data_IF_522862000074
#
_entry.id   IF_522862000074
#
_cell.length_a   1.000
_cell.length_b   1.000
_cell.length_c   1.000
_cell.angle_alpha   90.00
_cell.angle_beta   90.00
_cell.angle_gamma   90.00
#
_symmetry.space_group_name_H-M   'P 1'
#
loop_
_entity.id
_entity.type
_entity.pdbx_description
1 polymer ?
#
# COMPACT_ATOMS: atom_id res chain seq x y z
N UNK A 1 13.41 -3.00 5.47
CA UNK A 1 12.44 -2.90 6.18
C UNK A 1 11.91 -3.67 7.38
N UNK A 2 12.05 -4.82 7.33
CA UNK A 2 11.37 -6.00 9.03
C UNK A 2 12.33 -4.76 9.62
N UNK A 3 13.36 -4.58 9.72
CA UNK A 3 14.25 -3.87 10.87
C UNK A 3 13.98 -2.54 11.17
N UNK A 4 13.35 -1.91 10.57
CA UNK A 4 12.57 -0.47 10.69
C UNK A 4 11.13 -1.14 11.48
N UNK A 5 10.68 -1.65 10.79
CA UNK A 5 9.04 -2.07 11.21
C UNK A 5 9.43 -2.79 13.16
N UNK A 6 10.01 -3.95 13.14
CA UNK A 6 11.24 -4.17 14.89
C UNK A 6 11.25 -2.74 15.72
N UNK A 7 11.83 -2.26 15.36
CA UNK A 7 11.68 -0.73 15.95
C UNK A 7 10.44 0.26 16.68
N UNK A 8 9.72 -0.73 16.49
CA UNK A 8 8.16 0.38 16.88
C UNK A 8 8.10 1.77 16.40
N UNK A 9 8.16 2.07 14.52
CA UNK A 9 8.97 3.43 14.77
C UNK A 9 7.25 4.43 15.16
N UNK A 10 6.24 3.85 15.13
CA UNK A 10 4.96 4.47 15.45
C UNK A 10 4.69 5.35 13.68
N UNK A 11 3.56 5.54 13.54
CA UNK A 11 3.05 5.88 12.15
C UNK A 11 3.50 7.71 11.82
N UNK A 12 5.09 6.68 10.98
CA UNK A 12 5.67 7.71 10.67
C UNK A 12 6.68 7.18 9.02
N UNK A 13 6.81 7.78 8.11
CA UNK A 13 8.22 7.31 7.16
C UNK A 13 9.08 7.29 8.08
N UNK A 14 10.29 6.35 7.51
CA UNK A 14 11.26 6.19 7.25
C UNK A 14 12.26 4.52 7.14
N UNK A 15 13.21 4.03 7.74
CA UNK A 15 13.99 3.14 7.16
C UNK A 15 14.59 3.56 6.14
N UNK A 16 15.06 2.56 5.02
CA UNK A 16 15.77 2.64 4.20
C UNK A 16 15.03 3.50 3.31
N UNK A 17 16.28 4.21 2.53
CA UNK A 17 15.96 5.31 0.90
C UNK A 17 14.67 4.75 0.43
N UNK A 18 14.03 5.62 -0.30
CA UNK A 18 13.04 5.46 -1.38
C UNK A 18 11.84 5.89 -1.03
N UNK A 19 10.87 5.30 -2.01
CA UNK A 19 9.33 5.58 -2.07
C UNK A 19 8.75 4.77 -1.11
N UNK A 20 7.74 4.87 -0.17
CA UNK A 20 7.47 4.07 0.98
C UNK A 20 6.13 4.44 0.89
N UNK A 21 5.50 2.86 0.88
CA UNK A 21 3.78 3.05 1.16
C UNK A 21 3.87 2.89 2.86
N UNK A 22 2.95 3.89 3.70
CA UNK A 22 2.63 3.79 4.74
C UNK A 22 1.26 3.62 5.02
N UNK A 23 0.80 2.81 5.86
CA UNK A 23 -0.66 2.49 6.68
C UNK A 23 -0.71 1.95 8.24
N UNK A 24 -1.57 1.83 9.13
CA UNK A 24 -1.88 0.52 9.99
C UNK A 24 -2.57 0.02 9.28
N UNK A 25 -2.72 -1.26 9.75
CA UNK A 25 -2.95 -2.61 9.32
C UNK A 25 -3.70 -3.19 10.39
N UNK A 26 -4.50 -4.09 10.06
CA UNK A 26 -5.74 -5.03 11.05
C UNK A 26 -4.38 -6.40 11.49
N UNK A 27 -3.87 -6.38 12.59
CA UNK A 27 -3.39 -7.55 13.31
C UNK A 27 -4.15 -8.93 12.88
N UNK A 28 -2.90 -10.10 12.15
CA UNK A 28 -3.78 -11.63 12.36
C UNK A 28 -2.86 -12.05 12.64
N UNK A 29 -2.91 -13.78 12.83
CA UNK A 29 -2.16 -14.76 13.28
C UNK A 29 -2.41 -14.65 15.03
N UNK A 30 -1.48 -13.75 15.09
CA UNK A 30 -1.05 -13.99 16.59
C UNK A 30 -2.33 -13.27 17.61
N UNK A 31 -3.27 -13.12 16.75
CA UNK A 31 -4.60 -11.75 17.25
C UNK A 31 -5.57 -12.93 17.25
N UNK A 32 -5.21 -14.28 16.65
CA UNK A 32 -6.19 -15.54 16.39
C UNK A 32 -7.32 -15.41 14.97
N UNK A 33 -6.82 -14.04 14.70
CA UNK A 33 -7.70 -14.06 13.24
C UNK A 33 -6.88 -14.48 12.26
N UNK A 34 -7.32 -15.32 11.09
CA UNK A 34 -6.91 -15.84 9.79
C UNK A 34 -5.97 -14.71 9.00
N UNK A 35 -4.95 -14.91 8.72
CA UNK A 35 -4.71 -13.63 8.23
C UNK A 35 -5.21 -13.82 6.94
N UNK A 36 -5.44 -14.71 6.01
CA UNK A 36 -5.91 -14.94 4.57
C UNK A 36 -7.43 -14.05 4.33
N UNK A 37 -8.17 -14.27 5.50
CA UNK A 37 -9.34 -13.68 5.79
C UNK A 37 -9.47 -12.02 6.30
N UNK A 38 -8.04 -11.51 6.02
CA UNK A 38 -7.96 -9.78 6.44
C UNK A 38 -7.31 -9.45 5.31
N UNK A 39 -8.40 -8.37 4.93
CA UNK A 39 -8.41 -7.10 4.06
C UNK A 39 -6.84 -6.47 4.13
N UNK A 40 -5.72 -6.58 3.46
CA UNK A 40 -4.86 -6.27 3.97
C UNK A 40 -4.35 -4.16 3.96
N UNK A 41 -3.33 -3.72 4.10
CA UNK A 41 -3.17 -2.32 3.89
C UNK A 41 -3.27 -1.74 2.06
N UNK A 42 -3.01 -2.83 1.45
CA UNK A 42 -2.65 -2.65 -0.04
C UNK A 42 -4.34 -2.40 -0.79
N UNK A 43 -4.98 -2.75 0.27
CA UNK A 43 -6.73 -2.57 -0.42
C UNK A 43 -7.39 -1.04 -0.12
N UNK A 44 -6.26 -0.53 1.09
CA UNK A 44 -6.76 0.74 1.34
C UNK A 44 -6.03 2.11 0.51
N UNK A 45 -4.65 1.62 0.25
CA UNK A 45 -3.88 2.24 -0.90
C UNK A 45 -4.68 2.07 -2.24
N UNK A 46 -5.11 0.91 -2.67
CA UNK A 46 -5.62 0.87 -3.92
C UNK A 46 -6.63 1.57 -4.20
N UNK A 47 -8.15 1.17 -3.36
CA UNK A 47 -9.19 1.53 -3.20
C UNK A 47 -9.89 2.99 -2.96
N UNK A 48 -8.94 3.51 -2.05
CA UNK A 48 -9.13 5.37 -2.01
C UNK A 48 -8.55 5.82 -2.79
N UNK A 49 -7.65 5.75 -3.24
CA UNK A 49 -6.28 6.89 -3.72
C UNK A 49 -6.12 6.49 -5.02
N UNK A 50 -7.05 5.24 -5.57
CA UNK A 50 -7.42 5.26 -7.40
C UNK A 50 -8.33 6.08 -7.68
N UNK A 51 -8.98 6.80 -6.83
CA UNK A 51 -10.33 7.59 -7.51
C UNK A 51 -9.86 9.60 -7.10
N UNK A 52 -8.22 9.39 -6.51
CA UNK A 52 -7.49 10.96 -7.38
C UNK A 52 -6.76 10.24 -8.49
N UNK A 53 -6.70 9.42 -9.05
CA UNK A 53 -5.65 8.89 -9.92
C UNK A 53 -6.23 9.11 -11.74
N UNK A 54 -5.98 10.41 -12.04
CA UNK A 54 -6.14 10.68 -13.58
C UNK A 54 -5.46 9.57 -14.58
N UNK A 55 -5.83 8.77 -15.11
CA UNK A 55 -5.69 8.02 -16.02
C UNK A 55 -5.26 8.55 -17.45
N UNK A 56 -5.69 9.75 -17.65
CA UNK A 56 -5.76 10.31 -19.50
C UNK A 56 -4.15 11.27 -18.78
N UNK A 57 -3.95 11.78 -17.97
CA UNK A 57 -2.82 12.23 -17.74
C UNK A 57 -1.31 11.47 -17.18
N UNK A 58 -2.10 10.32 -16.54
CA UNK A 58 -1.05 9.18 -15.75
C UNK A 58 -0.64 10.31 -14.46
N UNK A 59 -1.43 10.95 -13.48
CA UNK A 59 -1.09 11.80 -12.45
C UNK A 59 -2.06 11.74 -11.29
N UNK A 60 -1.45 12.49 -9.94
CA UNK A 60 -2.77 12.17 -9.14
C UNK A 60 -3.45 13.72 -9.73
N UNK A 61 -4.96 14.03 -9.36
CA UNK A 61 -5.52 14.70 -9.64
C UNK A 61 -5.40 15.37 -7.94
N UNK A 62 -4.90 16.60 -8.05
CA UNK A 62 -4.58 17.36 -6.55
C UNK A 62 -3.16 17.04 -6.29
N UNK A 63 -2.40 17.45 -4.98
CA UNK A 63 -1.13 16.75 -4.62
C UNK A 63 -0.81 15.41 -4.62
N UNK A 64 0.30 14.92 -4.71
CA UNK A 64 0.75 13.60 -4.72
C UNK A 64 0.58 12.72 -3.54
N UNK A 65 0.65 13.23 -2.54
CA UNK A 65 -0.20 12.38 -1.14
C UNK A 65 -0.81 12.18 -1.11
N UNK A 66 -2.63 12.54 -1.93
CA UNK A 66 -3.14 12.26 -2.41
C UNK A 66 -3.72 10.83 -2.98
N UNK A 67 -2.97 10.20 -3.64
CA UNK A 67 -2.92 9.09 -4.76
C UNK A 67 -1.69 8.24 -4.64
N UNK A 68 -0.17 9.10 -3.71
CA UNK A 68 1.02 8.66 -3.81
C UNK A 68 1.60 7.01 -3.44
N UNK A 69 0.59 6.58 -2.68
CA UNK A 69 0.23 4.85 -2.36
C UNK A 69 -0.34 4.25 -3.36
N UNK A 70 -1.25 4.28 -4.13
CA UNK A 70 -1.74 4.51 -5.51
C UNK A 70 -0.62 4.38 -6.33
N UNK A 71 -0.16 5.37 -6.76
CA UNK A 71 0.97 5.41 -7.73
C UNK A 71 2.52 4.19 -7.76
N UNK A 72 2.55 5.02 -6.09
CA UNK A 72 3.72 3.39 -5.93
C UNK A 72 3.40 2.04 -6.44
N UNK A 73 2.43 1.73 -5.70
CA UNK A 73 2.02 0.64 -5.97
C UNK A 73 1.72 -0.02 -6.98
N UNK A 74 0.63 0.50 -8.30
CA UNK A 74 0.45 -0.03 -9.54
C UNK A 74 1.68 0.79 -10.20
N UNK A 75 2.89 0.93 -10.19
CA UNK A 75 3.80 1.67 -11.07
C UNK A 75 4.28 0.50 -12.06
N UNK A 76 4.32 -0.27 -12.88
CA UNK A 76 4.82 -0.93 -14.04
C UNK A 76 6.38 -0.88 -13.95
N UNK A 77 7.12 0.29 -13.58
CA UNK A 77 8.61 0.68 -13.47
C UNK A 77 9.11 0.16 -11.72
N UNK A 78 8.15 0.09 -11.15
CA UNK A 78 8.52 -0.82 -9.86
C UNK A 78 8.73 -2.21 -10.02
N UNK A 79 10.12 -2.83 -9.59
CA UNK A 79 10.14 -4.46 -10.03
C UNK A 79 10.63 -4.78 -8.61
N UNK A 80 10.95 -4.18 -7.72
CA UNK A 80 10.87 -4.98 -6.37
C UNK A 80 10.23 -4.51 -4.88
N UNK A 81 9.61 -4.85 -4.26
CA UNK A 81 9.13 -4.12 -3.10
C UNK A 81 9.24 -5.19 -2.01
N UNK A 82 9.99 -3.72 -0.74
CA UNK A 82 10.13 -4.92 0.73
C UNK A 82 8.84 -4.26 1.57
N UNK A 83 8.62 -4.94 2.43
CA UNK A 83 7.36 -4.57 3.37
C UNK A 83 7.59 -5.02 4.68
N UNK A 84 7.91 -4.44 5.63
CA UNK A 84 7.75 -4.80 7.39
C UNK A 84 6.67 -3.88 7.88
N UNK A 85 5.93 -4.90 9.35
CA UNK A 85 4.76 -4.67 9.94
C UNK A 85 5.46 -4.68 11.53
N UNK A 86 4.53 -4.37 12.34
CA UNK A 86 4.98 -4.03 13.30
C UNK A 86 3.52 -3.90 14.08
N UNK A 87 3.53 -5.04 15.39
CA UNK A 87 2.40 -4.94 16.65
C UNK A 87 2.75 -3.95 17.22
N UNK A 88 2.66 -2.92 17.93
CA UNK A 88 3.52 -2.05 19.11
C UNK A 88 2.58 -1.23 20.01
N UNK A 89 2.67 -1.13 21.60
CA UNK A 89 2.06 0.01 21.96
C UNK A 89 1.48 1.12 21.07
N UNK A 90 1.98 1.61 20.30
CA UNK A 90 1.83 2.71 19.79
C UNK A 90 1.21 2.47 18.18
N UNK A 91 0.86 0.91 17.95
CA UNK A 91 -0.22 1.07 17.07
C UNK A 91 0.44 -0.19 16.04
N UNK A 92 -0.25 -0.58 15.35
CA UNK A 92 -0.29 -1.49 14.12
C UNK A 92 0.06 -1.41 12.66
N UNK A 93 0.80 -1.10 12.36
CA UNK A 93 2.01 -0.33 11.57
C UNK A 93 2.33 -0.93 10.24
N UNK A 94 2.53 -1.03 8.66
CA UNK A 94 2.58 -1.47 7.89
C UNK A 94 3.72 -0.23 6.39
N UNK A 95 4.45 -0.74 6.62
CA UNK A 95 5.67 0.21 5.57
C UNK A 95 6.02 -1.38 4.49
N UNK A 96 5.94 -0.56 3.56
CA UNK A 96 6.06 -1.28 2.09
C UNK A 96 7.09 0.12 1.38
N UNK A 97 8.44 -0.27 0.95
CA UNK A 97 9.61 0.76 0.14
C UNK A 97 9.53 -0.29 -1.32
N UNK A 98 9.67 0.45 -2.57
CA UNK A 98 9.66 -0.08 -4.17
C UNK A 98 10.63 1.13 -4.31
N UNK A 99 10.99 -0.08 -4.94
CA UNK A 99 12.67 0.80 -6.15
C UNK A 99 11.74 1.57 -7.25
N UNK A 100 12.54 2.59 -7.26
CA UNK A 100 12.91 3.77 -8.26
C UNK A 100 11.13 3.70 -9.09
N UNK A 101 10.05 3.74 -8.10
CA UNK A 101 8.61 4.32 -9.19
C UNK A 101 8.63 5.92 -9.57
N UNK A 102 8.42 5.85 -10.12
CA UNK A 102 8.21 7.32 -10.94
C UNK A 102 7.07 8.07 -10.03
N UNK A 103 7.23 9.53 -10.53
CA UNK A 103 5.84 10.39 -10.38
C UNK A 103 4.40 9.94 -10.95
N UNK A 104 4.36 9.88 -12.14
CA UNK A 104 3.37 9.60 -12.80
C UNK A 104 3.47 7.70 -13.73
N UNK A 105 3.77 7.28 -13.37
CA UNK A 105 4.11 6.06 -14.05
C UNK A 105 2.36 5.60 -14.79
N UNK A 106 2.74 4.53 -16.43
CA UNK A 106 1.14 4.43 -16.29
C UNK A 106 0.59 3.60 -16.17
N UNK A 107 -0.21 3.76 -15.18
CA UNK A 107 -1.13 2.73 -14.68
C UNK A 107 -2.44 2.35 -15.26
N UNK A 108 -2.34 1.24 -15.64
CA UNK A 108 -3.60 0.61 -15.93
C UNK A 108 -4.81 0.01 -15.52
N UNK A 109 -5.97 1.01 -15.97
CA UNK A 109 -7.15 0.00 -15.26
C UNK A 109 -7.65 -0.96 -14.64
N UNK A 110 -8.47 -1.11 -14.13
CA UNK A 110 -8.61 -2.53 -13.70
C UNK A 110 -9.53 -3.59 -15.05
N UNK A 111 -9.56 -4.41 -15.68
CA UNK A 111 -10.02 -5.08 -16.78
C UNK A 111 -10.78 -6.51 -15.83
N UNK A 112 -12.46 -7.00 -16.74
CA UNK A 112 -12.80 -7.68 -16.33
C UNK A 112 -13.32 -8.59 -15.22
N UNK A 113 -12.69 -7.34 -13.84
CA UNK A 113 -13.80 -7.36 -12.65
C UNK A 113 -14.04 -6.15 -12.61
N UNK A 114 -14.92 -5.93 -11.42
CA UNK A 114 -15.57 -4.59 -10.88
C UNK A 114 -14.75 -4.79 -9.51
N UNK A 115 -14.58 -3.43 -8.84
CA UNK A 115 -13.49 -3.37 -7.63
C UNK A 115 -14.27 -4.17 -6.17
N UNK A 116 -15.70 -4.47 -6.61
CA UNK A 116 -16.22 -5.57 -5.23
C UNK A 116 -15.78 -6.45 -5.71
N UNK A 117 -16.04 -7.29 -6.49
CA UNK A 117 -15.44 -8.57 -6.74
C UNK A 117 -13.82 -8.69 -6.98
N UNK A 118 -13.10 -7.75 -7.38
CA UNK A 118 -11.51 -7.98 -6.65
C UNK A 118 -11.95 -7.76 -5.33
N UNK A 119 -11.94 -7.05 -4.35
CA UNK A 119 -12.44 -7.07 -2.68
C UNK A 119 -12.62 -8.01 -2.72
N UNK A 120 -13.82 -8.78 -2.85
CA UNK A 120 -14.23 -10.39 -2.54
C UNK A 120 -12.93 -11.24 -2.66
N UNK A 121 -12.56 -11.01 -3.83
CA UNK A 121 -11.34 -12.15 -4.26
C UNK A 121 -9.94 -12.37 -3.17
N UNK A 122 -10.15 -11.08 -3.17
CA UNK A 122 -8.58 -10.91 -1.96
C UNK A 122 -8.47 -11.98 -0.78
N UNK A 123 -10.21 -12.13 -0.02
CA UNK A 123 -10.11 -12.82 1.80
C UNK A 123 -11.24 -14.39 0.62
N UNK A 124 -10.98 -14.84 -0.42
CA UNK A 124 -11.94 -15.77 -0.38
C UNK A 124 -11.64 -17.34 0.13
#
# INVERSE_FOLDING_TARGET
MRTWAKSCPGFKHGGPAGWQNLATNTACGSSGKDCTKVVGASWLWYDQEETFWNYGSNSCNGGWAKCGHFSNMMSPEVKSMACGWSECANGNHVWCNYDTPVKSPKVGKITGMTKAELKASLTA
#
